data_IF_958390949142
#
_entry.id   IF_958390949142
#
_cell.length_a   1.000
_cell.length_b   1.000
_cell.length_c   1.000
_cell.angle_alpha   90.00
_cell.angle_beta   90.00
_cell.angle_gamma   90.00
#
_symmetry.space_group_name_H-M   'P 1'
#
loop_
_entity.id
_entity.type
_entity.pdbx_description
1 polymer ?
#
# COMPACT_ATOMS: atom_id res chain seq x y z
N UNK A 1 -22.76 23.53 -118.67
CA UNK A 1 -24.53 23.52 -118.13
C UNK A 1 -24.13 21.54 -117.48
N UNK A 2 -24.65 21.22 -116.29
CA UNK A 2 -25.07 20.23 -115.39
C UNK A 2 -25.88 19.57 -116.13
N UNK A 3 -26.20 18.46 -116.40
CA UNK A 3 -27.02 17.84 -117.40
C UNK A 3 -27.63 16.93 -116.11
N UNK A 4 -28.91 17.28 -116.00
CA UNK A 4 -29.95 16.64 -114.70
C UNK A 4 -30.85 16.05 -115.70
N UNK A 5 -31.25 15.80 -116.75
CA UNK A 5 -32.39 15.05 -117.34
C UNK A 5 -31.92 14.10 -118.15
N UNK A 6 -33.01 12.92 -118.60
CA UNK A 6 -32.52 12.05 -119.35
C UNK A 6 -32.74 12.61 -120.87
N UNK A 7 -33.26 13.18 -121.26
CA UNK A 7 -33.43 13.69 -122.49
C UNK A 7 -32.28 15.04 -122.66
N UNK A 8 -31.01 14.83 -123.62
CA UNK A 8 -29.93 15.86 -123.50
C UNK A 8 -30.06 16.98 -125.02
N UNK A 9 -29.93 18.07 -124.65
CA UNK A 9 -30.22 18.95 -125.80
C UNK A 9 -28.95 19.57 -126.35
N UNK A 10 -27.76 18.98 -125.83
CA UNK A 10 -26.06 19.11 -126.37
C UNK A 10 -26.23 18.81 -127.46
N UNK A 11 -26.65 18.07 -128.51
CA UNK A 11 -26.16 17.94 -129.57
C UNK A 11 -27.34 18.51 -130.58
N UNK A 12 -28.23 19.47 -130.34
CA UNK A 12 -28.92 20.07 -131.01
C UNK A 12 -28.42 21.68 -131.25
N UNK A 13 -27.70 22.28 -130.21
CA UNK A 13 -27.10 23.36 -130.07
C UNK A 13 -26.05 23.95 -130.55
N UNK A 14 -25.54 24.80 -131.20
CA UNK A 14 -24.41 24.73 -131.93
C UNK A 14 -23.67 26.08 -130.58
N UNK A 15 -23.33 25.73 -129.58
CA UNK A 15 -22.73 26.71 -128.25
C UNK A 15 -22.17 27.86 -128.54
N UNK A 16 -21.13 27.70 -129.80
CA UNK A 16 -19.98 28.73 -130.75
C UNK A 16 -20.98 30.39 -131.34
N UNK A 17 -22.27 30.00 -131.55
CA UNK A 17 -23.27 31.18 -132.28
C UNK A 17 -23.36 32.12 -131.16
N UNK A 18 -23.49 32.14 -129.63
CA UNK A 18 -23.61 32.66 -128.78
C UNK A 18 -23.11 33.45 -127.76
N UNK A 19 -22.51 34.68 -128.24
CA UNK A 19 -21.76 36.05 -127.46
C UNK A 19 -21.95 36.01 -126.13
N UNK A 20 -23.05 35.32 -125.76
CA UNK A 20 -23.03 35.58 -124.01
C UNK A 20 -22.46 34.60 -122.98
N UNK A 21 -21.91 33.32 -123.92
CA UNK A 21 -21.22 32.57 -123.39
C UNK A 21 -19.25 32.44 -123.22
N UNK A 22 -18.95 33.60 -124.30
CA UNK A 22 -17.43 33.71 -124.00
C UNK A 22 -16.81 34.73 -123.21
N UNK A 23 -18.12 34.86 -122.21
CA UNK A 23 -17.24 36.01 -120.90
C UNK A 23 -17.07 35.41 -119.67
N UNK A 24 -17.23 34.26 -119.75
CA UNK A 24 -16.60 33.20 -118.22
C UNK A 24 -15.76 32.15 -118.29
N UNK A 25 -15.14 32.07 -119.42
CA UNK A 25 -13.93 30.90 -119.96
C UNK A 25 -12.57 31.57 -119.19
N UNK A 26 -12.29 32.84 -118.26
CA UNK A 26 -10.98 32.66 -118.16
C UNK A 26 -11.03 33.66 -116.57
N UNK A 27 -10.98 32.59 -115.50
CA UNK A 27 -10.76 33.74 -114.74
C UNK A 27 -9.51 32.66 -113.81
N UNK A 28 -8.50 32.65 -113.69
CA UNK A 28 -7.33 32.10 -113.58
C UNK A 28 -7.17 31.65 -111.44
N UNK A 29 -8.49 30.99 -111.12
CA UNK A 29 -8.41 30.55 -109.96
C UNK A 29 -7.63 29.45 -109.02
N UNK A 30 -7.13 28.72 -110.11
CA UNK A 30 -6.97 27.21 -109.93
C UNK A 30 -5.08 27.84 -109.61
N UNK A 31 -4.38 28.97 -110.38
CA UNK A 31 -2.91 28.56 -109.70
C UNK A 31 -2.72 29.71 -108.69
N UNK A 32 -3.70 30.47 -108.67
CA UNK A 32 -3.52 31.17 -107.28
C UNK A 32 -4.03 30.04 -105.78
N UNK A 33 -5.03 29.33 -105.86
CA UNK A 33 -5.85 28.15 -105.12
C UNK A 33 -4.38 27.43 -104.54
N UNK A 34 -3.69 26.44 -105.60
CA UNK A 34 -2.50 25.62 -105.65
C UNK A 34 -1.39 26.63 -104.54
N UNK A 35 -1.21 28.03 -104.96
CA UNK A 35 -0.10 28.68 -103.93
C UNK A 35 -0.76 28.89 -102.76
N UNK A 36 -1.93 29.06 -102.25
CA UNK A 36 -2.45 29.08 -100.97
C UNK A 36 -2.64 27.98 -100.49
N UNK A 37 -3.06 26.69 -101.25
CA UNK A 37 -3.04 25.63 -100.36
C UNK A 37 -1.20 24.97 -100.15
N UNK A 38 -0.18 25.25 -100.81
CA UNK A 38 1.14 25.04 -100.95
C UNK A 38 1.87 25.67 -100.03
N UNK A 39 1.14 27.01 -99.80
CA UNK A 39 1.72 27.80 -98.27
C UNK A 39 1.09 27.69 -97.21
N UNK A 40 0.22 26.92 -96.73
CA UNK A 40 -0.57 26.54 -96.16
C UNK A 40 0.12 25.28 -95.51
N UNK A 41 0.34 24.38 -96.69
CA UNK A 41 1.06 23.37 -96.00
C UNK A 41 2.55 23.50 -95.75
N UNK A 42 3.22 24.09 -96.23
CA UNK A 42 4.27 24.36 -95.64
C UNK A 42 4.49 24.61 -94.50
N UNK A 43 3.40 25.77 -93.65
CA UNK A 43 3.53 26.40 -92.70
C UNK A 43 3.07 25.50 -91.34
N UNK A 44 2.32 24.56 -91.98
CA UNK A 44 1.94 23.34 -91.02
C UNK A 44 2.81 22.66 -90.93
N UNK A 45 3.94 21.96 -92.20
CA UNK A 45 5.30 21.65 -91.66
C UNK A 45 6.29 22.66 -90.73
N UNK A 46 6.28 23.79 -91.14
CA UNK A 46 6.95 24.64 -90.09
C UNK A 46 6.62 24.28 -88.73
N UNK A 47 5.63 24.70 -88.46
CA UNK A 47 4.89 24.74 -86.95
C UNK A 47 4.73 22.85 -86.69
N UNK A 48 4.83 21.77 -87.15
CA UNK A 48 5.13 20.60 -86.73
C UNK A 48 6.49 20.32 -86.06
N UNK A 49 7.58 21.39 -86.86
CA UNK A 49 8.79 20.75 -86.26
C UNK A 49 9.11 22.25 -85.31
N UNK A 50 8.40 23.03 -84.77
CA UNK A 50 8.74 23.40 -83.40
C UNK A 50 8.48 22.91 -82.52
N UNK A 51 9.64 22.64 -81.42
CA UNK A 51 9.76 22.08 -80.45
C UNK A 51 8.51 22.44 -79.34
N UNK A 52 7.67 21.56 -79.64
CA UNK A 52 6.25 21.89 -78.73
C UNK A 52 6.80 21.18 -77.81
N UNK A 53 6.93 21.89 -76.39
CA UNK A 53 7.21 21.41 -75.03
C UNK A 53 5.90 21.63 -74.14
N UNK A 54 5.82 20.20 -73.66
CA UNK A 54 4.15 20.13 -72.61
C UNK A 54 5.13 20.26 -71.19
N UNK A 55 4.68 21.52 -70.49
CA UNK A 55 5.21 21.69 -69.17
C UNK A 55 3.96 20.63 -68.19
N UNK A 56 4.09 20.02 -67.79
CA UNK A 56 3.18 19.13 -67.01
C UNK A 56 4.22 19.35 -65.24
N UNK A 57 3.04 19.94 -64.69
CA UNK A 57 3.55 20.51 -63.21
C UNK A 57 2.85 19.17 -62.39
N UNK A 58 3.93 18.62 -61.91
CA UNK A 58 3.96 17.39 -60.72
C UNK A 58 4.36 18.40 -59.23
N UNK A 59 3.30 17.66 -58.83
CA UNK A 59 3.49 17.95 -57.20
C UNK A 59 4.28 17.05 -56.62
N UNK A 60 5.69 16.79 -56.45
CA UNK A 60 6.52 16.14 -55.40
C UNK A 60 6.74 16.80 -53.74
N UNK A 61 6.33 15.61 -53.03
CA UNK A 61 6.86 15.89 -51.75
C UNK A 61 8.38 15.17 -51.23
N UNK A 62 9.13 16.06 -51.00
CA UNK A 62 10.24 16.04 -50.65
C UNK A 62 10.20 15.52 -49.15
N UNK A 63 10.48 14.51 -48.91
CA UNK A 63 10.51 13.84 -47.35
C UNK A 63 12.10 13.16 -46.84
N UNK A 64 12.15 13.14 -45.77
CA UNK A 64 13.98 12.81 -45.16
C UNK A 64 14.27 11.65 -45.77
N UNK A 65 15.72 11.27 -46.30
CA UNK A 65 16.38 10.21 -46.76
C UNK A 65 16.12 8.84 -45.76
N UNK A 66 16.76 9.11 -45.09
CA UNK A 66 16.60 8.19 -43.44
C UNK A 66 15.61 7.99 -42.77
N UNK A 67 15.21 7.06 -42.00
CA UNK A 67 14.26 6.98 -41.28
C UNK A 67 13.93 7.05 -40.23
N UNK A 68 15.46 7.66 -39.71
CA UNK A 68 15.17 8.20 -37.85
C UNK A 68 14.74 9.68 -38.29
N UNK A 69 14.60 10.12 -39.42
CA UNK A 69 14.67 11.33 -39.47
C UNK A 69 13.22 12.17 -39.96
N UNK A 70 11.95 10.84 -40.10
CA UNK A 70 10.72 11.08 -40.25
C UNK A 70 10.22 11.13 -38.48
N UNK A 71 9.05 11.74 -37.98
CA UNK A 71 8.37 11.31 -37.05
C UNK A 71 7.50 10.00 -37.32
N UNK A 72 7.74 9.26 -36.96
CA UNK A 72 7.11 7.69 -36.84
C UNK A 72 6.62 7.36 -35.62
N UNK A 73 5.16 7.09 -35.68
CA UNK A 73 4.45 6.46 -34.30
C UNK A 73 4.80 4.98 -34.42
N UNK A 74 5.57 4.75 -33.51
CA UNK A 74 5.66 3.34 -32.88
C UNK A 74 5.49 2.84 -31.74
N UNK A 75 4.20 2.09 -31.97
CA UNK A 75 3.83 1.22 -30.46
C UNK A 75 4.54 0.42 -30.00
N UNK A 76 5.53 1.03 -28.70
CA UNK A 76 6.22 0.23 -28.14
C UNK A 76 5.90 -0.21 -26.44
N UNK A 77 5.69 -1.32 -25.92
CA UNK A 77 4.91 -1.63 -24.59
C UNK A 77 5.77 -0.77 -23.45
N UNK A 78 6.94 -0.05 -23.49
CA UNK A 78 8.33 -0.10 -22.64
C UNK A 78 8.88 1.37 -23.34
N UNK A 79 8.53 2.17 -22.57
CA UNK A 79 8.99 3.79 -23.04
C UNK A 79 10.65 3.39 -23.05
N UNK A 80 11.36 4.15 -24.15
CA UNK A 80 12.55 3.41 -24.68
C UNK A 80 13.22 4.84 -25.20
N UNK A 81 14.71 4.97 -25.38
CA UNK A 81 15.29 5.83 -26.41
C UNK A 81 16.26 4.56 -27.74
N UNK A 82 16.02 4.93 -28.94
CA UNK A 82 15.88 4.42 -29.70
C UNK A 82 17.61 4.61 -29.69
N UNK A 83 18.54 3.64 -29.89
CA UNK A 83 19.71 3.45 -29.74
C UNK A 83 20.23 3.00 -31.05
N UNK A 84 19.86 2.35 -32.10
CA UNK A 84 20.24 1.47 -33.10
C UNK A 84 19.20 1.21 -33.72
N UNK A 85 18.92 1.64 -35.04
CA UNK A 85 18.45 0.89 -36.23
C UNK A 85 19.12 -0.10 -36.62
N UNK A 86 18.32 -1.69 -36.92
CA UNK A 86 19.15 -2.50 -37.99
C UNK A 86 18.47 -2.46 -39.14
N UNK A 87 17.65 -2.17 -39.64
CA UNK A 87 17.15 -1.87 -40.94
C UNK A 87 16.88 -0.57 -41.64
N UNK A 88 16.44 -0.72 -43.17
CA UNK A 88 16.40 0.81 -43.67
C UNK A 88 15.35 -0.02 -44.31
N UNK A 89 14.86 1.59 -45.00
CA UNK A 89 13.30 1.74 -45.69
C UNK A 89 13.66 0.79 -47.11
N UNK A 90 13.16 -0.24 -47.17
CA UNK A 90 12.81 -1.28 -48.64
C UNK A 90 13.43 -2.58 -48.08
N UNK A 91 14.06 -2.65 -47.11
CA UNK A 91 14.73 -3.84 -46.71
C UNK A 91 13.70 -4.83 -46.37
N UNK A 92 13.94 -6.09 -47.09
CA UNK A 92 12.78 -7.42 -46.88
C UNK A 92 13.30 -7.80 -45.27
N UNK A 93 12.23 -8.39 -44.77
CA UNK A 93 12.84 -8.50 -42.62
C UNK A 93 11.67 -10.11 -42.72
N UNK A 94 12.13 -10.69 -42.14
CA UNK A 94 11.03 -12.19 -41.53
C UNK A 94 10.72 -11.68 -40.10
N UNK A 95 9.78 -12.56 -39.73
CA UNK A 95 9.33 -12.88 -38.85
C UNK A 95 10.60 -12.80 -37.73
N UNK A 96 10.81 -12.50 -36.70
CA UNK A 96 11.90 -12.56 -35.60
C UNK A 96 13.02 -11.86 -35.84
N UNK A 97 13.08 -11.24 -36.85
CA UNK A 97 13.93 -10.10 -37.05
C UNK A 97 13.90 -8.72 -36.56
N UNK A 98 15.10 -8.39 -35.71
CA UNK A 98 15.31 -7.21 -35.40
C UNK A 98 15.20 -5.94 -35.94
N UNK A 99 14.11 -4.92 -35.82
CA UNK A 99 14.55 -4.02 -36.51
C UNK A 99 14.67 -2.87 -35.67
N UNK A 100 14.64 -2.48 -34.60
CA UNK A 100 14.89 -1.65 -33.47
C UNK A 100 15.84 -2.30 -32.51
N UNK A 101 16.90 -1.61 -31.92
CA UNK A 101 17.32 -1.53 -30.47
C UNK A 101 16.71 -0.52 -29.73
N UNK A 102 16.03 -0.17 -28.65
CA UNK A 102 15.40 0.20 -27.84
C UNK A 102 16.09 0.44 -26.52
N UNK A 103 17.11 1.06 -25.92
CA UNK A 103 17.29 1.64 -24.63
C UNK A 103 16.50 1.85 -23.55
N UNK A 104 16.02 1.11 -22.27
CA UNK A 104 15.51 1.68 -21.23
C UNK A 104 16.09 3.29 -21.11
N UNK A 105 14.92 3.94 -20.56
CA UNK A 105 15.01 5.16 -20.21
C UNK A 105 14.80 5.52 -18.52
N UNK A 106 14.41 4.81 -18.24
CA UNK A 106 14.06 4.89 -16.81
C UNK A 106 15.12 4.14 -15.67
N UNK A 107 15.16 5.22 -15.01
CA UNK A 107 16.13 5.81 -13.76
C UNK A 107 16.23 4.20 -12.97
N UNK A 108 15.09 3.51 -12.56
CA UNK A 108 15.04 2.59 -11.87
C UNK A 108 16.14 1.21 -12.47
N UNK A 109 16.04 1.11 -13.87
CA UNK A 109 16.62 0.34 -14.26
C UNK A 109 18.43 0.14 -14.76
N UNK A 110 18.58 1.84 -14.77
CA UNK A 110 20.47 1.34 -14.68
C UNK A 110 21.33 1.57 -13.93
N UNK A 111 20.45 0.34 -12.80
CA UNK A 111 22.16 -0.53 -11.72
C UNK A 111 21.88 -1.65 -12.39
N UNK A 112 23.24 -1.41 -12.96
CA UNK A 112 23.47 -3.19 -13.58
C UNK A 112 23.63 -4.31 -12.50
N UNK A 113 23.21 -4.04 -11.38
CA UNK A 113 23.27 -4.90 -10.43
C UNK A 113 21.44 -5.22 -9.54
N UNK A 114 20.44 -4.22 -10.65
CA UNK A 114 19.50 -4.71 -9.89
C UNK A 114 18.63 -5.87 -9.54
N UNK A 115 18.90 -6.93 -10.45
CA UNK A 115 18.49 -8.21 -9.92
C UNK A 115 18.90 -8.70 -8.69
N UNK A 116 20.33 -8.45 -9.02
CA UNK A 116 21.08 -9.27 -7.31
C UNK A 116 20.74 -8.25 -6.03
N UNK A 117 20.33 -6.73 -6.20
CA UNK A 117 19.96 -6.11 -5.44
C UNK A 117 19.15 -6.45 -5.14
N UNK A 118 17.63 -6.58 -5.70
CA UNK A 118 16.15 -7.14 -5.85
C UNK A 118 16.66 -8.19 -4.96
N UNK A 119 17.22 -9.26 -5.59
CA UNK A 119 16.91 -10.82 -5.07
C UNK A 119 17.77 -10.66 -3.25
N UNK A 120 18.72 -9.86 -2.89
CA UNK A 120 19.43 -9.60 -1.43
C UNK A 120 18.37 -9.26 -0.72
N UNK A 121 17.33 -7.72 -1.54
CA UNK A 121 16.06 -7.51 -0.60
C UNK A 121 15.14 -8.15 -0.37
N UNK A 122 14.74 -9.35 -1.14
CA UNK A 122 13.96 -10.35 -1.18
C UNK A 122 14.45 -11.03 -0.14
N UNK A 123 15.42 -11.76 -0.13
CA UNK A 123 16.20 -12.78 1.24
C UNK A 123 16.39 -12.19 2.53
N UNK A 124 16.57 -10.59 2.54
CA UNK A 124 16.64 -9.99 3.89
C UNK A 124 15.10 -9.96 4.38
N UNK A 125 14.18 -9.58 3.25
CA UNK A 125 12.52 -10.09 3.76
C UNK A 125 12.13 -10.92 4.21
N UNK A 126 12.28 -11.66 3.76
CA UNK A 126 11.78 -13.52 4.30
C UNK A 126 12.72 -13.83 5.60
N UNK A 127 14.05 -13.74 5.79
CA UNK A 127 14.90 -13.53 6.97
C UNK A 127 13.85 -12.81 7.85
N UNK A 128 13.60 -11.53 7.76
CA UNK A 128 12.79 -10.84 8.76
C UNK A 128 11.44 -11.49 8.93
N UNK A 129 11.07 -12.12 7.94
CA UNK A 129 9.83 -12.69 8.08
C UNK A 129 10.00 -14.18 9.25
N UNK A 130 10.91 -14.87 9.12
CA UNK A 130 11.48 -15.87 10.19
C UNK A 130 11.72 -15.49 11.18
N UNK A 131 12.16 -14.33 11.68
CA UNK A 131 12.47 -13.36 12.97
C UNK A 131 11.07 -13.08 13.71
N UNK A 132 10.13 -12.29 12.52
CA UNK A 132 8.83 -12.46 13.29
C UNK A 132 7.94 -12.98 13.95
N UNK A 133 7.87 -14.84 13.29
CA UNK A 133 7.54 -15.44 13.45
C UNK A 133 8.31 -16.19 14.92
N UNK A 134 9.20 -16.47 14.77
CA UNK A 134 10.22 -16.99 15.90
C UNK A 134 9.68 -15.46 17.12
N UNK A 135 9.54 -14.60 17.12
CA UNK A 135 9.45 -13.74 18.05
C UNK A 135 8.01 -13.51 18.21
N UNK A 136 6.61 -14.19 17.73
CA UNK A 136 5.17 -14.07 17.72
C UNK A 136 5.59 -15.48 18.60
N UNK A 137 6.03 -16.40 18.36
CA UNK A 137 5.94 -17.70 18.99
C UNK A 137 6.89 -17.86 20.58
N UNK A 138 7.94 -16.63 20.89
CA UNK A 138 8.31 -16.72 22.44
C UNK A 138 7.23 -15.76 22.69
N UNK A 139 6.76 -14.98 22.53
CA UNK A 139 6.00 -14.04 23.00
C UNK A 139 4.43 -14.93 23.22
N UNK A 140 3.87 -15.01 22.54
CA UNK A 140 3.18 -16.34 22.95
C UNK A 140 3.36 -17.54 24.20
N UNK A 141 4.33 -18.32 24.31
CA UNK A 141 5.07 -18.91 25.53
C UNK A 141 5.40 -17.89 26.43
N UNK A 142 5.80 -16.04 26.50
CA UNK A 142 6.11 -15.57 27.67
C UNK A 142 4.46 -15.13 28.12
N UNK A 143 3.42 -15.33 27.69
CA UNK A 143 1.86 -14.83 27.69
C UNK A 143 1.86 -16.23 28.59
N UNK A 144 2.13 -17.33 28.47
CA UNK A 144 1.21 -18.83 29.13
C UNK A 144 2.44 -18.34 30.39
N UNK A 145 3.49 -18.35 30.23
CA UNK A 145 4.25 -18.15 31.41
C UNK A 145 3.98 -17.63 32.85
N UNK A 146 3.53 -16.30 32.05
CA UNK A 146 2.94 -15.09 32.96
C UNK A 146 1.59 -15.54 33.69
N UNK A 147 0.70 -16.04 33.04
CA UNK A 147 -0.63 -16.51 32.99
C UNK A 147 -0.34 -17.79 33.70
N UNK A 148 0.59 -18.66 34.18
CA UNK A 148 0.55 -20.17 35.14
C UNK A 148 1.40 -19.23 36.05
N UNK A 149 2.86 -18.42 36.23
CA UNK A 149 2.74 -17.50 37.54
C UNK A 149 2.02 -16.67 38.25
N UNK A 150 0.68 -15.94 37.65
CA UNK A 150 -0.13 -15.25 38.21
C UNK A 150 -1.09 -16.05 38.65
N UNK A 151 -1.24 -17.29 38.05
CA UNK A 151 -1.98 -18.28 39.25
C UNK A 151 -1.39 -18.79 40.48
N UNK A 152 0.02 -19.59 40.58
CA UNK A 152 0.14 -19.68 41.68
C UNK A 152 0.54 -18.45 42.23
N UNK A 153 1.10 -17.58 41.88
CA UNK A 153 1.26 -16.04 43.01
C UNK A 153 -0.31 -15.90 43.60
N UNK A 154 -1.40 -15.56 42.41
CA UNK A 154 -2.48 -15.73 43.22
C UNK A 154 -3.11 -16.98 44.07
N UNK A 155 -3.02 -17.88 44.43
CA UNK A 155 -3.08 -18.97 45.22
C UNK A 155 -1.89 -19.10 46.39
N UNK A 156 -0.97 -18.27 46.63
CA UNK A 156 -0.35 -18.39 46.59
C UNK A 156 -0.31 -16.83 48.07
N UNK A 157 -0.81 -15.68 47.64
CA UNK A 157 -1.45 -14.69 48.45
C UNK A 157 -2.53 -15.12 49.15
N UNK A 158 -3.75 -16.21 48.32
CA UNK A 158 -4.84 -16.27 49.22
C UNK A 158 -4.88 -17.63 50.06
N UNK A 159 -3.55 -18.17 49.87
CA UNK A 159 -2.92 -18.51 51.41
C UNK A 159 -2.19 -18.01 52.54
N UNK A 160 -1.92 -17.03 52.19
CA UNK A 160 -1.35 -15.94 53.20
C UNK A 160 -2.25 -15.32 53.90
N UNK A 161 -3.81 -14.71 52.90
CA UNK A 161 -4.70 -14.36 53.33
C UNK A 161 -5.28 -15.15 54.35
N UNK A 162 -5.30 -16.54 54.47
CA UNK A 162 -6.28 -17.42 54.95
C UNK A 162 -5.62 -18.00 56.00
N UNK A 163 -4.08 -17.55 56.15
CA UNK A 163 -3.14 -17.70 57.46
C UNK A 163 -3.42 -16.47 58.15
N UNK A 164 -3.84 -15.53 57.80
CA UNK A 164 -3.77 -13.82 58.22
C UNK A 164 -5.08 -13.97 58.86
N UNK A 165 -5.99 -14.50 58.24
CA UNK A 165 -7.75 -14.52 58.87
C UNK A 165 -7.73 -15.87 60.32
N UNK A 166 -6.96 -16.89 60.03
CA UNK A 166 -6.72 -17.53 61.39
C UNK A 166 -6.04 -16.95 62.75
N UNK A 167 -4.82 -16.58 62.40
CA UNK A 167 -4.07 -15.97 63.28
C UNK A 167 -4.67 -14.78 63.78
N UNK A 168 -6.10 -13.93 62.86
CA UNK A 168 -6.59 -13.11 64.13
C UNK A 168 -7.59 -13.95 64.64
N UNK A 169 -8.37 -15.11 64.12
CA UNK A 169 -9.17 -15.77 65.15
C UNK A 169 -8.53 -15.89 66.43
N UNK A 170 -7.28 -16.86 66.31
CA UNK A 170 -6.46 -17.41 66.96
C UNK A 170 -6.18 -15.93 68.37
N UNK A 171 -5.62 -15.12 68.30
CA UNK A 171 -5.14 -13.74 68.92
C UNK A 171 -6.79 -13.17 69.43
N UNK A 172 -8.04 -13.70 69.05
CA UNK A 172 -9.44 -12.53 69.59
C UNK A 172 -9.59 -13.90 70.48
N UNK A 173 -9.46 -15.24 70.02
CA UNK A 173 -9.74 -16.00 71.09
C UNK A 173 -8.40 -15.68 72.25
N UNK A 174 -7.22 -15.70 72.75
CA UNK A 174 -6.53 -15.25 73.31
C UNK A 174 -6.84 -13.89 73.88
N UNK A 175 -7.78 -12.68 73.37
CA UNK A 175 -8.06 -11.23 73.64
C UNK A 175 -9.09 -11.75 74.79
N UNK A 176 -9.75 -12.33 74.28
CA UNK A 176 -11.07 -12.85 75.33
C UNK A 176 -11.22 -13.57 76.61
N UNK A 177 -10.15 -14.66 76.05
CA UNK A 177 -9.31 -14.97 76.95
C UNK A 177 -8.60 -14.23 78.48
N UNK A 178 -8.05 -13.59 78.11
CA UNK A 178 -7.24 -12.24 78.83
C UNK A 178 -8.47 -11.36 79.30
N UNK A 179 -9.64 -10.87 79.04
CA UNK A 179 -10.55 -10.20 79.18
C UNK A 179 -11.22 -10.85 80.49
N UNK A 180 -11.32 -12.15 80.28
CA UNK A 180 -12.50 -12.66 81.47
C UNK A 180 -11.32 -13.17 82.71
N UNK A 181 -9.96 -13.36 82.66
CA UNK A 181 -9.20 -13.13 83.35
C UNK A 181 -8.98 -11.87 84.35
N UNK A 182 -8.94 -10.65 83.42
CA UNK A 182 -9.10 -9.71 83.86
C UNK A 182 -10.07 -9.48 85.06
N UNK A 183 -11.96 -9.61 84.59
CA UNK A 183 -12.79 -9.71 85.17
C UNK A 183 -12.34 -10.38 86.54
N UNK A 184 -12.48 -11.53 86.25
CA UNK A 184 -11.75 -12.42 87.36
C UNK A 184 -10.84 -11.73 88.89
N UNK A 185 -9.83 -11.33 87.81
CA UNK A 185 -9.32 -10.54 89.39
C UNK A 185 -9.57 -9.64 89.70
N UNK A 186 -10.77 -8.88 88.64
CA UNK A 186 -10.80 -7.20 89.08
C UNK A 186 -12.08 -7.56 90.47
N UNK A 187 -12.83 -8.85 90.00
CA UNK A 187 -13.92 -9.42 91.65
C UNK A 187 -13.34 -10.20 92.17
N UNK A 188 -12.22 -10.38 92.22
CA UNK A 188 -11.12 -11.13 93.12
C UNK A 188 -10.43 -9.75 94.42
N UNK A 189 -10.10 -8.85 93.76
CA UNK A 189 -9.57 -7.61 94.07
C UNK A 189 -10.34 -6.98 94.91
N UNK A 190 -11.64 -7.01 94.25
CA UNK A 190 -13.68 -5.78 95.35
C UNK A 190 -13.37 -6.72 96.41
N UNK A 191 -13.84 -8.63 96.46
CA UNK A 191 -13.87 -8.92 97.28
C UNK A 191 -12.59 -8.72 98.89
N UNK A 192 -11.15 -8.84 97.43
CA UNK A 192 -10.36 -9.45 99.06
C UNK A 192 -10.29 -7.03 100.10
N UNK A 193 -10.80 -6.73 99.12
CA UNK A 193 -10.86 -5.03 99.71
C UNK A 193 -11.34 -5.14 100.61
N UNK A 194 -12.92 -5.75 100.50
CA UNK A 194 -13.78 -5.65 101.60
C UNK A 194 -13.73 -6.30 102.64
N UNK A 195 -13.64 -7.35 102.65
CA UNK A 195 -12.38 -8.28 103.42
C UNK A 195 -11.73 -7.68 104.20
N UNK A 196 -10.82 -6.86 103.71
CA UNK A 196 -9.72 -5.92 104.45
C UNK A 196 -10.11 -4.56 104.96
N UNK A 197 -11.03 -4.01 105.05
CA UNK A 197 -12.06 -2.97 105.45
C UNK A 197 -12.49 -3.72 106.50
N UNK A 198 -12.96 -4.78 106.50
CA UNK A 198 -14.01 -5.45 107.48
C UNK A 198 -12.58 -5.92 108.40
N UNK A 199 -11.59 -5.74 108.78
CA UNK A 199 -10.69 -6.47 109.24
C UNK A 199 -9.94 -7.91 109.17
N UNK A 200 -10.89 -8.77 108.15
CA UNK A 200 -10.92 -10.06 107.81
C UNK A 200 -9.32 -10.28 107.61
N UNK A 201 -8.67 -9.86 106.94
CA UNK A 201 -7.65 -9.69 105.94
C UNK A 201 -6.13 -8.82 106.24
N UNK A 202 -5.30 -9.39 105.64
CA UNK A 202 -4.16 -8.30 105.95
C UNK A 202 -3.77 -7.13 104.71
N UNK A 203 -2.81 -6.41 105.62
CA UNK A 203 -2.75 -5.31 104.00
C UNK A 203 -1.76 -6.02 103.07
N UNK A 204 -0.94 -6.62 103.26
CA UNK A 204 0.18 -7.90 102.34
C UNK A 204 -0.87 -8.42 101.17
N UNK A 205 -2.01 -9.41 101.86
CA UNK A 205 -2.99 -9.83 101.28
C UNK A 205 -3.53 -8.96 99.62
N UNK A 206 -3.30 -7.86 100.69
CA UNK A 206 -4.89 -7.12 99.73
C UNK A 206 -3.77 -6.31 98.18
N UNK A 207 -2.46 -6.12 98.80
CA UNK A 207 -1.28 -5.53 97.84
C UNK A 207 -0.99 -6.95 97.04
N UNK A 208 -0.90 -8.49 97.14
CA UNK A 208 -0.59 -9.33 95.81
C UNK A 208 -2.01 -9.27 95.39
N UNK A 209 -3.35 -9.10 95.60
CA UNK A 209 -4.62 -8.91 94.44
C UNK A 209 -4.41 -8.20 93.56
N UNK A 210 -3.64 -6.87 94.89
CA UNK A 210 -3.69 -5.66 93.63
C UNK A 210 -2.29 -5.88 92.33
N UNK A 211 -1.22 -6.71 92.60
CA UNK A 211 -0.56 -6.94 91.86
C UNK A 211 -0.95 -7.94 90.57
N UNK A 212 -1.88 -8.71 91.14
CA UNK A 212 -2.18 -9.81 90.39
C UNK A 212 -3.20 -9.10 89.34
N UNK A 213 -4.16 -8.06 89.87
CA UNK A 213 -4.98 -7.40 88.57
C UNK A 213 -4.42 -6.22 88.03
N UNK A 214 -2.96 -6.14 88.58
CA UNK A 214 -2.08 -5.28 87.59
C UNK A 214 -1.55 -6.41 86.25
N UNK A 215 -0.91 -7.28 86.69
CA UNK A 215 -0.63 -7.85 85.87
C UNK A 215 -1.40 -8.37 84.84
N UNK A 216 -2.71 -9.23 85.32
CA UNK A 216 -3.56 -9.36 84.31
C UNK A 216 -4.24 -8.16 83.46
N UNK A 217 -4.09 -6.98 83.66
CA UNK A 217 -4.35 -5.98 83.24
C UNK A 217 -3.67 -5.47 82.01
N UNK A 218 -1.90 -5.23 82.20
CA UNK A 218 -1.58 -5.74 81.44
C UNK A 218 -0.66 -6.81 80.57
N UNK A 219 -1.19 -8.11 80.89
CA UNK A 219 -1.70 -9.38 79.57
C UNK A 219 -2.76 -8.65 78.88
N UNK A 220 -3.56 -8.25 79.06
CA UNK A 220 -4.83 -7.72 78.54
C UNK A 220 -4.42 -7.02 77.52
N UNK A 221 -3.86 -6.11 77.70
CA UNK A 221 -3.04 -5.10 77.05
C UNK A 221 -2.43 -5.00 75.59
N UNK A 222 -0.79 -6.37 76.26
CA UNK A 222 -0.39 -6.70 75.54
C UNK A 222 -0.85 -7.86 74.54
N UNK A 223 -2.00 -8.51 74.40
CA UNK A 223 -3.00 -9.23 73.76
C UNK A 223 -3.43 -9.00 72.72
N UNK A 224 -4.33 -7.33 73.03
CA UNK A 224 -5.10 -6.56 72.36
C UNK A 224 -4.31 -5.88 71.59
N UNK A 225 -3.04 -5.61 71.74
CA UNK A 225 -1.74 -5.20 71.23
C UNK A 225 -1.11 -6.29 69.93
N UNK A 226 -1.19 -7.42 69.99
CA UNK A 226 -0.63 -8.85 69.77
C UNK A 226 -2.46 -8.81 67.96
N UNK A 227 -3.30 -8.63 68.52
CA UNK A 227 -5.37 -8.97 67.63
C UNK A 227 -5.08 -7.84 67.08
N UNK A 228 -4.48 -6.34 67.73
CA UNK A 228 -4.11 -5.45 66.09
C UNK A 228 -3.38 -5.42 65.41
N UNK A 229 -2.12 -5.89 65.41
CA UNK A 229 -1.22 -6.35 64.41
C UNK A 229 -1.31 -7.62 63.90
N UNK A 230 -2.38 -8.44 64.25
CA UNK A 230 -2.84 -9.41 63.08
C UNK A 230 -3.53 -8.81 62.49
N UNK A 231 -4.83 -8.29 62.53
CA UNK A 231 -6.06 -7.34 61.67
C UNK A 231 -4.69 -6.65 60.90
N UNK A 232 -3.70 -5.73 61.07
CA UNK A 232 -3.00 -4.90 59.86
C UNK A 232 -2.16 -6.19 59.15
N UNK A 233 -1.86 -7.36 59.83
CA UNK A 233 -1.32 -8.29 59.09
C UNK A 233 -2.77 -8.69 57.52
N UNK A 234 -3.85 -8.67 58.08
CA UNK A 234 -4.82 -9.33 57.04
C UNK A 234 -5.16 -8.13 56.04
N UNK A 235 -5.49 -6.70 56.56
CA UNK A 235 -5.47 -5.90 55.51
C UNK A 235 -3.91 -5.62 54.77
N UNK A 236 -3.03 -5.68 54.85
CA UNK A 236 -1.46 -5.89 54.45
C UNK A 236 -1.95 -7.42 53.29
N UNK A 237 -2.18 -8.44 54.04
CA UNK A 237 -2.52 -9.74 52.80
C UNK A 237 -3.95 -9.38 51.58
N UNK A 238 -4.23 -8.42 51.80
CA UNK A 238 -5.73 -8.23 51.34
C UNK A 238 -5.28 -7.21 50.04
N UNK A 239 -4.39 -6.24 50.38
CA UNK A 239 -3.54 -5.04 49.74
C UNK A 239 -2.75 -6.00 48.68
N UNK A 240 -2.07 -6.80 49.12
CA UNK A 240 -1.00 -7.40 48.76
C UNK A 240 -1.60 -8.23 47.30
N UNK A 241 -2.70 -9.38 47.75
CA UNK A 241 -3.61 -10.31 47.01
C UNK A 241 -4.23 -9.03 45.51
N UNK A 242 -4.71 -8.08 46.12
CA UNK A 242 -5.04 -6.77 45.27
C UNK A 242 -3.94 -6.35 43.96
N UNK A 243 -2.65 -5.69 44.72
CA UNK A 243 -1.62 -5.67 44.19
C UNK A 243 -1.01 -6.52 43.03
N UNK A 244 -0.50 -7.48 43.25
CA UNK A 244 -0.59 -8.72 42.58
C UNK A 244 -1.53 -9.01 41.42
N UNK A 245 -3.41 -9.41 41.21
CA UNK A 245 -3.64 -9.28 40.79
C UNK A 245 -3.90 -7.80 39.64
N UNK A 246 -3.62 -6.84 40.20
CA UNK A 246 -3.12 -5.64 39.11
C UNK A 246 -1.94 -5.69 38.48
N UNK A 247 -0.72 -5.97 39.02
CA UNK A 247 0.35 -6.30 38.46
C UNK A 247 0.66 -7.48 37.28
N UNK A 248 -0.47 -8.58 37.93
CA UNK A 248 0.06 -9.66 36.47
C UNK A 248 -1.41 -9.29 34.92
N UNK A 249 -2.31 -8.48 35.63
CA UNK A 249 -3.17 -7.93 34.41
C UNK A 249 -2.41 -6.79 33.68
N UNK A 250 -1.52 -6.05 34.02
CA UNK A 250 -0.51 -5.15 33.09
C UNK A 250 0.20 -6.10 32.42
N UNK A 251 0.97 -6.84 33.18
CA UNK A 251 2.24 -7.92 32.16
C UNK A 251 1.64 -8.51 31.30
N UNK A 252 0.15 -8.90 31.59
CA UNK A 252 -0.25 -9.81 30.64
C UNK A 252 -0.91 -8.89 29.21
N UNK A 253 -1.17 -7.34 29.67
CA UNK A 253 -1.74 -6.55 28.66
C UNK A 253 -0.25 -5.94 27.49
N UNK A 254 0.26 -5.90 28.73
CA UNK A 254 1.77 -5.33 27.56
C UNK A 254 2.25 -6.62 26.58
N UNK A 255 2.25 -7.54 27.70
CA UNK A 255 2.64 -8.99 26.90
C UNK A 255 2.05 -9.30 25.58
N UNK A 256 0.36 -9.00 25.52
CA UNK A 256 -0.63 -9.00 24.50
C UNK A 256 -0.45 -8.56 23.58
N UNK A 257 -0.11 -6.83 23.71
CA UNK A 257 0.03 -5.62 22.87
C UNK A 257 1.04 -6.07 22.02
N UNK A 258 2.03 -6.24 22.52
CA UNK A 258 3.10 -6.79 21.98
C UNK A 258 2.74 -8.02 20.71
N UNK A 259 2.06 -8.84 20.91
CA UNK A 259 1.77 -9.53 19.78
C UNK A 259 1.11 -9.33 18.87
N UNK A 260 0.57 -7.91 18.43
CA UNK A 260 -0.10 -7.34 17.83
C UNK A 260 0.12 -5.77 17.11
N UNK A 261 1.79 -5.98 17.71
CA UNK A 261 2.17 -4.92 17.30
C UNK A 261 3.95 -5.19 16.23
#
# INVERSE_FOLDING_TARGET
MLNISPYSIKDKVDEKKYRSFSLFEEIRADKILKKLLLSFFLLFLAVAFLPWTQNIRGNGQVTALSPSQRPQELNSVIDGRIEEWYVQEGDYVEEGDTIIFIREIKDEYFDPRLLERTQAQIDAKRQSLGFYEEKIDALKSQVVAIDENRQLKLNQAKNYLRQAELQIQADSIDFEAAQTNLDIAEKQLKRQRELYDEGLKSLTDLEARTSKFQEALAKKISVESKLLSSRNKLLNAKIELNSIYNEYTDKLQKARSSLFE
#
